data_IF_101921500904
#
_entry.id   IF_101921500904
#
_cell.length_a   1.000
_cell.length_b   1.000
_cell.length_c   1.000
_cell.angle_alpha   90.00
_cell.angle_beta   90.00
_cell.angle_gamma   90.00
#
_symmetry.space_group_name_H-M   'P 1'
#
loop_
_entity.id
_entity.type
_entity.pdbx_description
1 polymer ?
#
# COMPACT_ATOMS: atom_id res chain seq x y z
N UNK A 1 9.79 -31.62 7.07
CA UNK A 1 9.81 -29.62 6.45
C UNK A 1 9.40 -29.21 7.24
N UNK A 2 10.33 -27.75 7.31
CA UNK A 2 9.93 -26.59 7.89
C UNK A 2 8.88 -26.29 7.49
N UNK A 3 8.33 -25.05 7.65
CA UNK A 3 7.20 -24.32 6.83
C UNK A 3 7.61 -23.23 7.94
N UNK A 4 7.78 -22.13 6.91
CA UNK A 4 8.38 -20.71 7.21
C UNK A 4 7.28 -20.31 7.75
N UNK A 5 6.85 -19.81 9.69
CA UNK A 5 5.45 -18.89 9.34
C UNK A 5 5.05 -17.73 8.99
N UNK A 6 3.94 -17.64 8.27
CA UNK A 6 3.89 -15.83 7.77
C UNK A 6 3.62 -15.42 8.79
N UNK A 7 4.20 -14.00 9.20
CA UNK A 7 3.74 -12.93 9.91
C UNK A 7 3.10 -11.50 9.09
N UNK A 8 2.18 -11.22 10.46
CA UNK A 8 1.13 -10.16 10.40
C UNK A 8 2.22 -8.41 10.54
N UNK A 9 2.52 -8.26 9.76
CA UNK A 9 2.25 -6.36 10.10
C UNK A 9 1.74 -5.10 10.04
N UNK A 10 1.76 -4.72 11.51
CA UNK A 10 1.03 -2.92 11.46
C UNK A 10 1.59 -2.08 11.43
N UNK A 11 1.28 -0.83 10.78
CA UNK A 11 1.70 0.45 10.83
C UNK A 11 0.74 1.16 10.85
N UNK A 12 0.94 2.10 11.71
CA UNK A 12 -0.54 3.31 12.31
C UNK A 12 0.83 4.54 11.77
N UNK A 13 -0.31 5.58 11.56
CA UNK A 13 0.30 6.66 11.00
C UNK A 13 -1.20 7.91 11.30
N UNK A 14 -0.60 8.94 11.68
CA UNK A 14 -1.79 10.08 12.13
C UNK A 14 -1.21 11.49 11.09
N UNK A 15 -2.24 11.28 10.46
CA UNK A 15 -2.67 12.34 9.11
C UNK A 15 -3.31 13.57 9.70
N UNK A 16 -2.79 14.79 9.27
CA UNK A 16 -3.64 16.54 9.23
C UNK A 16 -4.75 16.13 8.77
N UNK A 17 -4.76 15.29 7.94
CA UNK A 17 -5.91 15.77 6.90
C UNK A 17 -7.18 14.50 7.25
N UNK A 18 -8.63 15.47 6.76
CA UNK A 18 -9.88 14.28 7.14
C UNK A 18 -9.74 12.80 5.99
N UNK A 19 -10.35 11.78 6.77
CA UNK A 19 -10.45 10.66 6.35
C UNK A 19 -10.64 10.48 4.94
N UNK A 20 -11.47 11.51 4.17
CA UNK A 20 -11.63 10.80 2.50
C UNK A 20 -10.40 11.54 2.28
N UNK A 21 -10.23 12.68 2.59
CA UNK A 21 -8.63 13.11 1.74
C UNK A 21 -7.93 12.14 1.58
N UNK A 22 -7.60 11.25 2.49
CA UNK A 22 -6.39 10.31 2.89
C UNK A 22 -6.62 9.31 2.16
N UNK A 23 -8.21 8.68 2.05
CA UNK A 23 -8.34 7.25 1.73
C UNK A 23 -8.41 7.63 0.08
N UNK A 24 -8.96 9.02 -0.42
CA UNK A 24 -8.98 8.83 -1.90
C UNK A 24 -7.84 9.04 -2.46
N UNK A 25 -6.37 9.59 -1.76
CA UNK A 25 -5.23 9.00 -2.48
C UNK A 25 -5.01 7.85 -2.85
N UNK A 26 -5.25 6.75 -2.01
CA UNK A 26 -4.86 5.31 -2.39
C UNK A 26 -5.37 5.29 -3.43
N UNK A 27 -6.86 5.15 -3.96
CA UNK A 27 -6.89 5.36 -5.36
C UNK A 27 -7.00 6.07 -6.38
N UNK A 28 -6.30 7.07 -6.30
CA UNK A 28 -6.26 8.26 -7.67
C UNK A 28 -5.21 8.37 -8.57
N UNK A 29 -4.86 8.07 -9.29
CA UNK A 29 -3.90 8.05 -9.96
C UNK A 29 -2.73 8.55 -9.90
N UNK A 30 -3.51 9.79 -10.06
CA UNK A 30 -2.33 11.28 -9.80
C UNK A 30 -2.05 11.47 -8.75
N UNK A 31 -2.64 11.13 -7.67
CA UNK A 31 -2.25 10.90 -6.36
C UNK A 31 -0.83 9.69 -5.51
N UNK A 32 -1.42 8.45 -5.93
CA UNK A 32 -0.61 7.22 -5.78
C UNK A 32 0.76 7.44 -6.70
N UNK A 33 1.02 8.10 -7.91
CA UNK A 33 2.18 7.65 -8.41
C UNK A 33 3.21 8.89 -8.02
N UNK A 34 2.88 9.61 -6.57
CA UNK A 34 3.54 10.27 -5.79
C UNK A 34 4.09 9.08 -4.67
N UNK A 35 3.12 8.54 -4.09
CA UNK A 35 3.35 7.94 -2.81
C UNK A 35 3.37 6.37 -2.84
N UNK A 36 3.01 5.84 -3.67
CA UNK A 36 2.61 4.64 -3.73
C UNK A 36 3.96 3.29 -4.18
N UNK A 37 4.24 2.80 -3.63
CA UNK A 37 5.81 1.92 -3.83
C UNK A 37 6.78 2.80 -5.19
N UNK A 38 7.27 4.49 -4.74
CA UNK A 38 8.25 4.97 -4.88
C UNK A 38 9.51 4.79 -4.42
N UNK A 39 10.64 4.98 -5.30
CA UNK A 39 11.67 4.81 -4.46
C UNK A 39 12.35 5.95 -4.75
N UNK A 40 13.74 6.86 -3.91
CA UNK A 40 14.27 7.84 -4.20
C UNK A 40 14.99 7.86 -5.37
N UNK A 41 15.51 7.06 -6.18
CA UNK A 41 15.98 6.58 -7.69
C UNK A 41 15.17 6.41 -8.51
N UNK A 42 13.98 5.26 -8.28
CA UNK A 42 12.94 5.05 -9.40
C UNK A 42 12.28 6.18 -10.18
N UNK A 43 11.67 5.40 -10.39
CA UNK A 43 10.79 6.25 -11.62
C UNK A 43 9.56 5.39 -12.08
N UNK A 44 8.28 6.23 -11.43
CA UNK A 44 6.84 5.70 -11.81
C UNK A 44 6.60 5.56 -13.16
N UNK A 45 6.50 4.70 -13.99
CA UNK A 45 6.25 3.68 -15.36
C UNK A 45 5.07 4.19 -15.59
N UNK A 46 4.27 3.27 -14.45
CA UNK A 46 2.72 2.70 -15.09
C UNK A 46 1.82 3.01 -13.44
N UNK A 47 0.41 3.46 -13.23
CA UNK A 47 -0.38 3.46 -12.41
C UNK A 47 -2.11 3.09 -13.13
N UNK A 48 -1.90 1.99 -13.22
CA UNK A 48 -3.53 1.52 -13.39
C UNK A 48 -4.24 1.32 -12.07
N UNK A 49 -5.58 1.50 -11.87
CA UNK A 49 -6.45 1.61 -11.17
C UNK A 49 -7.68 1.32 -11.34
N UNK A 50 -8.15 0.19 -11.36
CA UNK A 50 -10.01 0.00 -10.82
C UNK A 50 -10.41 -0.01 -10.08
N UNK A 51 -10.55 1.12 -9.25
CA UNK A 51 -11.49 1.65 -8.24
C UNK A 51 -12.65 0.98 -7.40
N UNK A 52 -12.86 -0.43 -8.01
CA UNK A 52 -14.07 -0.76 -7.22
C UNK A 52 -13.23 -2.45 -7.15
N UNK A 53 -14.96 -2.91 -6.09
CA UNK A 53 -14.43 -4.02 -5.57
C UNK A 53 -14.93 -5.29 -6.51
N UNK A 54 -13.59 -6.08 -6.79
CA UNK A 54 -13.32 -7.28 -7.92
C UNK A 54 -12.20 -6.19 -8.75
N UNK A 55 -11.56 -5.21 -8.51
CA UNK A 55 -11.04 -4.27 -9.60
C UNK A 55 -9.48 -5.02 -9.05
N UNK A 56 -8.96 -4.54 -10.27
CA UNK A 56 -7.74 -4.80 -10.37
C UNK A 56 -6.56 -3.19 -10.29
N UNK A 57 -5.14 -3.47 -9.54
CA UNK A 57 -4.24 -2.21 -9.84
C UNK A 57 -3.20 -2.68 -10.57
N UNK A 58 -1.91 -1.93 -11.04
CA UNK A 58 -0.66 -2.27 -12.03
C UNK A 58 -0.46 -0.90 -11.54
N UNK A 59 0.87 -1.18 -10.44
CA UNK A 59 1.86 0.11 -10.01
C UNK A 59 3.19 -0.28 -10.37
N UNK A 60 3.71 0.14 -11.65
CA UNK A 60 5.39 -0.21 -11.93
C UNK A 60 6.00 1.03 -11.95
N UNK A 61 7.38 0.39 -11.03
CA UNK A 61 8.45 1.25 -10.72
C UNK A 61 9.38 0.94 -11.22
N UNK A 62 10.24 1.78 -11.96
CA UNK A 62 10.89 1.46 -12.53
C UNK A 62 12.48 2.01 -11.66
N UNK A 63 13.44 0.88 -11.51
CA UNK A 63 14.38 0.31 -10.52
C UNK A 63 15.62 0.71 -11.54
N UNK A 64 16.80 1.03 -11.27
CA UNK A 64 18.18 0.60 -12.04
C UNK A 64 17.69 -0.38 -13.51
N UNK A 65 17.01 0.32 -14.08
CA UNK A 65 16.62 0.18 -15.57
C UNK A 65 15.39 -0.87 -15.79
N UNK A 66 15.25 -1.82 -14.52
CA UNK A 66 14.14 -2.89 -14.66
C UNK A 66 12.60 -2.07 -13.81
N UNK A 67 12.01 -2.87 -14.91
CA UNK A 67 10.40 -2.58 -14.51
C UNK A 67 9.74 -3.07 -13.25
N UNK A 68 9.74 -2.81 -12.03
CA UNK A 68 8.77 -3.65 -10.53
C UNK A 68 7.53 -3.47 -10.65
N UNK A 69 6.40 -4.58 -11.29
CA UNK A 69 5.49 -4.30 -11.10
C UNK A 69 4.62 -4.92 -9.43
N UNK A 70 4.18 -4.14 -9.11
CA UNK A 70 3.15 -4.61 -8.02
C UNK A 70 1.71 -3.98 -8.31
N UNK A 71 1.51 -5.27 -8.15
CA UNK A 71 -0.25 -5.90 -8.78
C UNK A 71 -1.22 -6.64 -7.11
N UNK A 72 -2.42 -6.05 -7.67
CA UNK A 72 -3.51 -6.98 -6.81
C UNK A 72 -4.96 -6.58 -7.20
N UNK A 73 -5.58 -6.90 -6.34
CA UNK A 73 -7.18 -7.13 -6.35
C UNK A 73 -7.64 -6.34 -5.54
N UNK A 74 -8.70 -5.10 -5.72
CA UNK A 74 -9.30 -4.67 -4.21
C UNK A 74 -10.54 -5.43 -4.32
N UNK A 75 -10.40 -6.18 -3.20
CA UNK A 75 -11.63 -7.33 -2.15
C UNK A 75 -12.31 -6.38 -0.96
N UNK A 76 -12.03 -4.78 -0.98
CA UNK A 76 -13.39 -4.73 0.09
C UNK A 76 -12.67 -2.46 -0.16
N UNK A 77 -13.98 -2.21 -0.86
CA UNK A 77 -13.91 -0.78 -0.49
C UNK A 77 -14.92 -0.17 0.05
N UNK A 78 -14.72 0.67 1.67
CA UNK A 78 -15.66 0.77 2.35
C UNK A 78 -15.33 2.51 2.74
N UNK A 79 -15.23 3.47 2.03
CA UNK A 79 -15.09 4.52 1.60
C UNK A 79 -15.49 5.35 2.97
N UNK A 80 -14.72 6.18 3.92
CA UNK A 80 -13.39 6.66 3.64
C UNK A 80 -13.01 5.82 4.95
N UNK A 81 -13.10 4.69 5.26
CA UNK A 81 -13.03 3.81 6.49
C UNK A 81 -12.00 2.55 6.38
N UNK A 82 -12.32 1.54 4.80
CA UNK A 82 -11.47 0.67 5.20
C UNK A 82 -11.42 0.09 3.47
N UNK A 83 -10.00 0.07 3.39
CA UNK A 83 -9.77 -0.56 2.26
C UNK A 83 -8.72 -1.54 2.12
N UNK A 84 -9.65 -2.82 1.55
CA UNK A 84 -8.72 -3.90 1.39
C UNK A 84 -8.50 -4.79 0.07
N UNK A 85 -7.18 -4.99 0.16
CA UNK A 85 -6.76 -5.35 -1.44
C UNK A 85 -5.40 -6.74 -1.18
N UNK A 86 -5.64 -7.30 -1.93
CA UNK A 86 -4.37 -8.53 -2.40
C UNK A 86 -2.93 -7.36 -2.52
N UNK A 87 -2.23 -7.77 -2.92
CA UNK A 87 -0.91 -7.96 -2.71
C UNK A 87 0.26 -8.86 -3.23
N UNK A 88 1.02 -8.21 -4.45
CA UNK A 88 2.11 -9.26 -5.02
C UNK A 88 3.26 -8.47 -6.02
N UNK A 89 4.27 -8.64 -5.52
CA UNK A 89 5.01 -8.64 -6.03
C UNK A 89 5.84 -9.42 -7.12
N UNK A 90 5.47 -9.80 -8.69
CA UNK A 90 5.74 -10.86 -9.38
C UNK A 90 7.59 -11.43 -9.53
N UNK A 91 7.95 -9.96 -9.00
CA UNK A 91 9.71 -10.09 -9.80
C UNK A 91 10.32 -11.17 -8.16
N UNK A 92 9.83 -10.69 -7.26
CA UNK A 92 10.15 -11.57 -6.12
C UNK A 92 9.42 -12.51 -5.95
N UNK A 93 8.13 -12.74 -5.61
CA UNK A 93 7.36 -13.43 -5.71
C UNK A 93 6.15 -14.05 -6.18
N UNK A 94 5.43 -15.02 -6.48
CA UNK A 94 4.20 -15.52 -7.32
C UNK A 94 2.77 -14.83 -6.06
N UNK A 95 3.86 -15.73 -4.34
CA UNK A 95 2.41 -15.58 -3.76
C UNK A 95 1.92 -14.02 -3.63
N UNK A 96 0.59 -14.23 -2.97
CA UNK A 96 -0.84 -13.41 -2.87
C UNK A 96 -0.82 -12.88 -1.39
N UNK A 97 -0.44 -11.73 -0.84
CA UNK A 97 -0.64 -11.28 0.57
C UNK A 97 -1.84 -10.35 0.36
N UNK A 98 -2.20 -9.95 1.71
CA UNK A 98 -3.15 -8.94 1.85
C UNK A 98 -3.06 -7.55 2.96
N UNK A 99 -3.43 -6.85 2.17
CA UNK A 99 -3.16 -5.29 3.06
C UNK A 99 -4.53 -4.91 3.21
N UNK A 100 -5.04 -4.56 5.01
CA UNK A 100 -6.11 -3.79 5.10
C UNK A 100 -5.43 -2.52 5.50
N UNK A 101 -6.60 -1.42 5.15
CA UNK A 101 -6.30 -0.38 5.50
C UNK A 101 -7.36 0.10 6.25
N UNK A 102 -7.35 0.99 7.59
CA UNK A 102 -8.39 1.33 8.76
C UNK A 102 -8.31 2.84 9.17
N UNK A 103 -8.90 3.51 8.80
CA UNK A 103 -9.30 4.81 8.56
C UNK A 103 -10.09 5.50 9.70
N UNK A 104 -9.59 6.08 10.88
CA UNK A 104 -10.57 6.32 12.20
C UNK A 104 -10.57 8.07 11.94
N UNK A 105 -11.18 8.89 12.35
CA UNK A 105 -11.24 10.00 12.52
C UNK A 105 -10.42 10.25 14.27
N UNK A 106 -9.74 11.39 14.20
CA UNK A 106 -9.41 11.59 15.36
C UNK A 106 -8.93 13.71 15.61
N UNK A 107 -10.05 14.20 15.85
CA UNK A 107 -9.89 15.47 16.19
C UNK A 107 -10.30 15.98 14.77
N UNK A 108 -9.37 17.11 14.18
CA UNK A 108 -9.70 17.14 12.93
C UNK A 108 -8.55 16.52 12.09
N UNK A 109 -7.80 15.78 12.29
CA UNK A 109 -7.35 14.95 11.08
C UNK A 109 -7.73 13.11 11.00
N UNK A 110 -6.74 12.46 11.13
CA UNK A 110 -7.32 10.95 11.58
C UNK A 110 -6.13 10.10 11.89
N UNK A 111 -6.36 8.42 12.00
CA UNK A 111 -5.43 7.80 12.41
C UNK A 111 -5.84 6.62 11.31
N UNK A 112 -4.38 5.74 10.09
CA UNK A 112 -4.62 5.14 9.32
C UNK A 112 -4.22 3.92 9.74
N UNK A 113 -4.34 2.73 10.09
CA UNK A 113 -3.96 1.27 10.63
C UNK A 113 -3.20 0.57 9.66
N UNK A 114 -2.64 -0.06 9.08
CA UNK A 114 -2.44 -0.54 7.59
C UNK A 114 -1.77 -1.97 8.72
N UNK A 115 -2.68 -2.98 7.84
CA UNK A 115 -2.13 -4.26 8.12
C UNK A 115 -1.94 -5.30 7.05
N UNK A 116 -0.84 -5.80 7.27
CA UNK A 116 0.37 -6.57 6.00
C UNK A 116 0.14 -8.09 6.66
N UNK A 117 -0.93 -8.79 5.78
CA UNK A 117 -0.80 -10.06 6.33
C UNK A 117 -0.14 -11.31 5.39
N UNK A 118 0.69 -12.36 6.18
CA UNK A 118 1.04 -13.25 5.00
C UNK A 118 2.37 -13.13 4.69
N UNK A 119 2.82 -12.19 5.24
CA UNK A 119 4.65 -12.00 4.78
C UNK A 119 5.83 -12.38 5.51
N UNK A 120 6.65 -13.15 4.64
CA UNK A 120 7.70 -14.06 5.41
C UNK A 120 8.71 -13.09 6.46
N UNK A 121 8.69 -13.74 7.39
CA UNK A 121 9.68 -13.35 8.68
C UNK A 121 10.49 -12.52 8.19
N UNK A 122 11.74 -13.57 7.35
CA UNK A 122 12.70 -12.47 6.50
C UNK A 122 13.22 -11.25 5.99
N UNK A 123 11.40 -10.72 5.52
CA UNK A 123 11.29 -9.32 5.25
C UNK A 123 10.75 -8.63 5.98
N UNK A 124 10.38 -8.79 7.08
CA UNK A 124 9.38 -8.40 7.85
C UNK A 124 9.56 -7.09 7.91
N UNK A 125 11.21 -6.51 8.54
CA UNK A 125 11.62 -5.50 8.81
C UNK A 125 11.27 -4.89 7.22
N UNK A 126 11.92 -5.17 6.85
CA UNK A 126 12.31 -4.15 5.04
C UNK A 126 10.55 -4.14 5.05
N UNK A 127 9.80 -4.78 5.09
CA UNK A 127 8.44 -4.37 4.36
C UNK A 127 7.75 -3.63 5.87
N UNK A 128 7.85 -3.71 6.41
CA UNK A 128 7.10 -2.63 7.93
C UNK A 128 8.12 -1.11 7.14
N UNK A 129 9.05 -1.11 7.41
CA UNK A 129 9.92 0.16 6.80
C UNK A 129 9.66 0.67 5.57
N UNK A 130 9.24 -0.09 4.73
CA UNK A 130 8.28 0.20 3.38
C UNK A 130 7.53 1.03 3.16
N UNK A 131 6.24 0.47 4.10
CA UNK A 131 4.80 1.01 4.76
C UNK A 131 5.19 1.96 5.24
N UNK A 132 6.10 1.95 6.62
CA UNK A 132 6.34 3.47 7.23
C UNK A 132 6.45 4.92 6.54
N UNK A 133 7.53 4.27 5.20
CA UNK A 133 8.16 5.25 4.02
C UNK A 133 7.16 5.92 3.21
N UNK A 134 6.07 4.94 2.90
CA UNK A 134 5.17 5.33 2.00
C UNK A 134 4.05 6.09 2.72
N UNK A 135 3.57 5.91 3.85
CA UNK A 135 3.01 6.57 4.68
C UNK A 135 3.35 7.99 5.06
N UNK A 136 4.39 8.22 5.41
CA UNK A 136 5.16 9.33 5.45
C UNK A 136 5.26 10.38 4.17
N UNK A 137 5.74 9.83 2.75
CA UNK A 137 5.46 10.01 1.27
C UNK A 137 3.85 10.93 1.16
N UNK A 138 3.02 9.49 1.83
CA UNK A 138 1.54 10.54 1.47
C UNK A 138 0.99 11.52 2.55
N UNK A 139 1.60 12.24 3.33
CA UNK A 139 1.29 12.82 4.15
C UNK A 139 2.14 14.17 3.51
N UNK A 140 3.08 13.75 2.98
CA UNK A 140 3.48 14.84 2.11
C UNK A 140 2.86 15.37 1.01
N UNK A 141 2.14 14.76 0.64
CA UNK A 141 1.29 15.51 -0.44
C UNK A 141 -0.15 15.50 0.38
N UNK A 142 -0.76 15.93 1.11
CA UNK A 142 -1.72 15.68 1.58
C UNK A 142 -1.60 16.98 2.18
#
# INVERSE_FOLDING_TARGET
>A
MSTQDRVNLRVTHHFSAVPERVFDAWLDPEKTKKFLFTTPTGQMVRVEIDARAGGKFRITDRRDGEDVDHVGEYLEIDRPRRLVFTFTVPKYSTASTMVTIEIVPKGSGCVLTLTHEGVLPEWADATKGGWAGILAALAAEL
#
